data_IF_654753359810
#
_entry.id   IF_654753359810
#
_cell.length_a   1.000
_cell.length_b   1.000
_cell.length_c   1.000
_cell.angle_alpha   90.00
_cell.angle_beta   90.00
_cell.angle_gamma   90.00
#
_symmetry.space_group_name_H-M   'P 1'
#
loop_
_entity.id
_entity.type
_entity.pdbx_description
1 polymer ?
#
# COMPACT_ATOMS: atom_id res chain seq x y z
N UNK A 1 41.11 4.45 53.34
CA UNK A 1 40.66 3.85 52.23
C UNK A 1 39.13 4.47 52.76
N UNK A 2 38.67 5.45 51.65
CA UNK A 2 37.35 5.91 51.95
C UNK A 2 36.77 5.49 50.25
N UNK A 3 35.38 4.62 50.36
CA UNK A 3 34.90 4.29 49.83
C UNK A 3 34.00 5.39 49.37
N UNK A 4 33.49 5.65 47.91
CA UNK A 4 32.96 6.46 47.32
C UNK A 4 31.73 5.31 46.89
N UNK A 5 30.26 5.66 47.40
CA UNK A 5 29.16 4.65 46.78
C UNK A 5 28.57 5.51 45.88
N UNK A 6 28.49 5.54 44.46
CA UNK A 6 27.58 6.17 43.15
C UNK A 6 26.27 5.30 43.26
N UNK A 7 25.41 6.22 43.64
CA UNK A 7 23.89 5.98 43.25
C UNK A 7 23.53 6.69 42.14
N UNK A 8 24.02 5.43 40.84
CA UNK A 8 22.99 5.78 39.86
C UNK A 8 21.39 6.23 39.90
N UNK A 9 21.10 6.97 39.93
CA UNK A 9 19.28 7.47 39.44
C UNK A 9 18.93 7.45 38.07
N UNK A 10 18.32 6.10 38.25
CA UNK A 10 17.58 5.84 36.77
C UNK A 10 16.19 6.56 36.54
N UNK A 11 16.36 7.46 35.47
CA UNK A 11 15.00 8.10 35.41
C UNK A 11 14.29 7.19 34.03
N UNK A 12 13.35 6.97 34.75
CA UNK A 12 12.33 6.13 33.87
C UNK A 12 11.72 7.44 33.06
N UNK A 13 11.91 7.90 31.47
CA UNK A 13 11.20 8.97 30.67
C UNK A 13 10.42 7.59 30.35
N UNK A 14 8.93 8.21 29.66
CA UNK A 14 7.68 8.01 29.47
C UNK A 14 7.56 7.88 27.86
N UNK A 15 8.10 6.65 27.44
CA UNK A 15 8.02 6.39 25.81
C UNK A 15 6.27 6.51 25.43
N UNK A 16 6.03 7.36 25.54
CA UNK A 16 4.55 7.48 24.82
C UNK A 16 4.71 7.33 23.37
N UNK A 17 4.21 5.78 22.54
CA UNK A 17 4.08 5.69 21.35
C UNK A 17 3.04 6.74 20.72
N UNK A 18 4.09 7.50 20.06
CA UNK A 18 3.49 8.19 18.87
C UNK A 18 2.96 7.14 17.73
N UNK A 19 1.69 6.47 17.92
CA UNK A 19 0.80 5.58 16.26
C UNK A 19 0.80 6.81 15.68
N UNK A 20 1.74 6.89 14.88
CA UNK A 20 1.52 7.53 13.28
C UNK A 20 0.69 7.03 13.01
N UNK A 21 -0.38 8.29 12.57
CA UNK A 21 -1.20 8.05 11.73
C UNK A 21 -1.00 7.23 10.05
N UNK A 22 -2.08 5.92 10.07
CA UNK A 22 -1.72 5.69 8.52
C UNK A 22 -1.76 6.57 7.18
N UNK A 23 -1.10 6.67 6.69
CA UNK A 23 -1.14 7.84 5.46
C UNK A 23 -2.75 7.18 4.67
N UNK A 24 -3.50 8.38 4.41
CA UNK A 24 -4.54 7.94 4.20
C UNK A 24 -4.71 8.61 2.18
N UNK A 25 -5.81 7.75 1.32
CA UNK A 25 -5.55 8.31 0.37
C UNK A 25 -6.18 9.81 0.10
N UNK A 26 -5.76 10.33 -1.28
CA UNK A 26 -5.88 11.84 -1.28
C UNK A 26 -6.87 11.80 -2.83
N UNK A 27 -8.02 12.28 -2.77
CA UNK A 27 -8.54 12.55 -4.00
C UNK A 27 -8.83 10.93 -5.17
N UNK A 28 -9.05 10.38 -4.01
CA UNK A 28 -8.93 8.75 -4.95
C UNK A 28 -10.41 8.29 -4.27
N UNK A 29 -10.93 7.86 -5.38
CA UNK A 29 -12.07 6.80 -5.59
C UNK A 29 -11.70 5.68 -5.46
N UNK A 30 -12.24 4.64 -4.93
CA UNK A 30 -12.00 3.07 -5.37
C UNK A 30 -13.13 2.42 -5.46
N UNK A 31 -13.70 1.71 -6.56
CA UNK A 31 -15.58 1.17 -6.75
C UNK A 31 -15.28 -0.39 -7.45
N UNK A 32 -15.42 -1.05 -6.48
CA UNK A 32 -15.68 -2.67 -6.75
C UNK A 32 -17.04 -2.32 -8.13
N UNK A 33 -16.47 -2.71 -9.10
CA UNK A 33 -17.38 -2.71 -10.06
C UNK A 33 -17.54 -4.09 -10.70
N UNK A 34 -16.91 -5.36 -10.78
CA UNK A 34 -16.99 -6.51 -10.93
C UNK A 34 -16.56 -7.96 -9.76
N UNK A 35 -17.39 -9.01 -9.38
CA UNK A 35 -16.67 -9.52 -8.66
C UNK A 35 -17.33 -11.15 -9.04
N UNK A 36 -16.75 -12.25 -9.44
CA UNK A 36 -17.27 -13.61 -9.98
C UNK A 36 -16.55 -14.72 -8.89
N UNK A 37 -17.07 -15.36 -8.40
CA UNK A 37 -16.20 -16.66 -8.30
C UNK A 37 -15.54 -17.20 -9.40
N UNK A 38 -14.54 -17.96 -9.28
CA UNK A 38 -13.87 -19.02 -10.26
C UNK A 38 -14.07 -19.74 -10.10
N UNK A 39 -15.32 -20.56 -11.07
CA UNK A 39 -16.00 -21.85 -10.98
C UNK A 39 -14.97 -23.29 -10.61
N UNK A 40 -13.77 -23.20 -11.12
CA UNK A 40 -12.69 -24.15 -11.15
C UNK A 40 -11.42 -23.79 -10.06
N UNK A 41 -11.56 -22.79 -9.16
CA UNK A 41 -10.27 -22.88 -7.94
C UNK A 41 -11.47 -22.19 -6.77
N UNK A 42 -11.61 -23.04 -6.15
CA UNK A 42 -11.97 -23.26 -5.11
C UNK A 42 -12.08 -21.66 -3.55
N UNK A 43 -12.61 -20.96 -3.55
CA UNK A 43 -12.33 -19.94 -2.33
C UNK A 43 -11.82 -18.67 -3.36
N UNK A 44 -11.32 -18.66 -5.07
CA UNK A 44 -10.98 -17.87 -5.33
C UNK A 44 -11.86 -16.94 -6.04
N UNK A 45 -11.76 -15.90 -6.44
CA UNK A 45 -12.72 -15.34 -7.72
C UNK A 45 -11.52 -13.94 -8.34
N UNK A 46 -12.76 -13.63 -9.28
CA UNK A 46 -12.19 -11.95 -10.34
C UNK A 46 -12.54 -11.14 -9.45
N UNK A 47 -12.36 -10.09 -9.31
CA UNK A 47 -12.96 -8.62 -9.18
C UNK A 47 -12.37 -7.65 -10.00
N UNK A 48 -13.00 -6.73 -10.30
CA UNK A 48 -12.98 -5.91 -10.82
C UNK A 48 -12.74 -4.63 -10.26
N UNK A 49 -12.15 -3.56 -10.05
CA UNK A 49 -12.00 -2.64 -9.35
C UNK A 49 -11.81 -1.24 -10.59
N UNK A 50 -12.63 -0.25 -10.35
CA UNK A 50 -12.13 1.11 -11.22
C UNK A 50 -11.39 1.89 -9.78
N UNK A 51 -10.43 2.25 -10.23
CA UNK A 51 -10.08 3.49 -9.36
C UNK A 51 -9.38 4.80 -10.40
N UNK A 52 -10.14 5.59 -9.61
CA UNK A 52 -10.44 7.10 -10.07
C UNK A 52 -9.67 8.17 -9.12
N UNK A 53 -8.77 9.24 -9.54
CA UNK A 53 -7.65 10.08 -9.06
C UNK A 53 -8.06 10.99 -9.34
N UNK A 54 -8.56 12.14 -8.57
CA UNK A 54 -8.62 13.39 -9.25
C UNK A 54 -7.15 14.19 -9.17
N UNK A 55 -6.54 15.41 -9.80
CA UNK A 55 -5.63 16.33 -9.63
C UNK A 55 -4.50 16.02 -8.41
N UNK A 56 -3.48 15.05 -8.75
CA UNK A 56 -2.41 14.96 -7.67
C UNK A 56 -2.83 14.29 -6.57
N UNK A 57 -4.28 13.44 -6.88
CA UNK A 57 -4.23 12.54 -5.90
C UNK A 57 -3.78 10.99 -5.96
N UNK A 58 -3.88 10.48 -4.83
CA UNK A 58 -2.99 8.89 -4.64
C UNK A 58 -3.70 7.84 -3.55
N UNK A 59 -2.98 6.62 -3.84
CA UNK A 59 -3.82 5.95 -2.55
C UNK A 59 -2.29 5.75 -2.08
N UNK A 60 -2.62 5.08 -0.71
CA UNK A 60 -1.22 5.39 0.38
C UNK A 60 -0.89 3.75 -0.08
N UNK A 61 0.68 3.66 0.28
CA UNK A 61 1.69 2.90 -0.39
C UNK A 61 0.81 1.53 0.31
N UNK A 62 0.57 0.20 -0.20
CA UNK A 62 -0.16 -1.24 0.97
C UNK A 62 0.83 -2.13 -0.25
N UNK A 63 0.44 -3.17 0.70
CA UNK A 63 0.63 -4.77 0.17
C UNK A 63 -0.24 -5.51 0.02
N UNK A 64 -0.21 -6.18 -1.16
CA UNK A 64 -1.37 -6.75 -1.75
C UNK A 64 -1.32 -8.33 -1.49
N UNK A 65 -2.41 -9.06 -1.30
CA UNK A 65 -2.73 -10.47 -0.69
C UNK A 65 -2.05 -11.30 -0.90
N UNK A 66 -1.14 -12.27 -0.31
CA UNK A 66 0.38 -13.34 -1.23
C UNK A 66 -0.82 -14.54 -2.21
N UNK A 67 -2.62 -13.93 -2.40
CA UNK A 67 -3.00 -14.84 -3.27
C UNK A 67 -3.93 -13.97 -4.07
N UNK A 68 -3.49 -12.84 -4.55
CA UNK A 68 -4.14 -11.78 -5.13
C UNK A 68 -2.88 -11.61 -6.75
N UNK A 69 -2.98 -11.67 -7.79
CA UNK A 69 -2.21 -11.34 -8.83
C UNK A 69 -3.05 -10.23 -9.40
N UNK A 70 -2.25 -9.05 -9.74
CA UNK A 70 -3.06 -7.92 -10.22
C UNK A 70 -2.52 -7.55 -11.52
N UNK A 71 -3.65 -7.08 -12.52
CA UNK A 71 -3.81 -6.78 -13.48
C UNK A 71 -4.53 -5.35 -13.41
N UNK A 72 -3.71 -4.37 -14.39
CA UNK A 72 -4.71 -3.06 -14.54
C UNK A 72 -4.04 -2.17 -15.51
N UNK A 73 -5.15 -1.41 -16.21
CA UNK A 73 -4.88 -0.82 -17.40
C UNK A 73 -5.23 0.64 -17.13
N UNK A 74 -4.51 1.51 -17.52
CA UNK A 74 -4.66 3.25 -17.24
C UNK A 74 -5.99 3.42 -18.31
N UNK A 75 -7.03 3.79 -18.03
CA UNK A 75 -7.93 4.41 -19.14
C UNK A 75 -7.94 5.65 -19.52
N UNK A 76 -7.92 6.35 -18.82
CA UNK A 76 -7.65 7.65 -18.53
C UNK A 76 -6.36 8.28 -17.99
N UNK A 77 -5.70 9.38 -18.65
CA UNK A 77 -5.06 10.63 -18.34
C UNK A 77 -3.42 9.52 -17.92
N UNK A 78 -2.86 9.58 -16.66
CA UNK A 78 -1.55 8.90 -16.58
C UNK A 78 -1.19 8.60 -14.88
N UNK A 79 -1.08 7.70 -14.61
CA UNK A 79 -0.44 6.66 -12.86
C UNK A 79 0.82 7.49 -12.67
N UNK A 80 1.70 7.49 -11.54
CA UNK A 80 2.65 7.30 -11.34
C UNK A 80 2.49 6.14 -10.50
N UNK A 81 3.39 4.47 -10.68
CA UNK A 81 3.19 3.60 -9.66
C UNK A 81 5.01 3.24 -9.35
N UNK A 82 4.78 2.63 -8.16
CA UNK A 82 6.30 1.92 -7.79
C UNK A 82 6.01 0.53 -7.13
N UNK A 83 6.66 -0.22 -7.54
CA UNK A 83 6.18 -1.76 -6.96
C UNK A 83 7.38 -2.03 -6.45
N UNK A 84 7.44 -2.16 -5.42
CA UNK A 84 8.48 -2.78 -4.00
C UNK A 84 9.63 -1.50 -4.17
N UNK A 85 10.36 -2.44 -4.35
CA UNK A 85 11.63 -1.06 -4.59
C UNK A 85 12.14 -1.15 -5.74
N UNK A 86 10.95 -1.06 -7.04
CA UNK A 86 11.59 -1.40 -8.21
C UNK A 86 11.12 -0.07 -8.86
N UNK A 87 11.62 0.36 -9.96
CA UNK A 87 11.67 2.10 -10.52
C UNK A 87 10.40 2.28 -10.74
N UNK A 88 10.24 3.70 -10.27
CA UNK A 88 8.93 4.18 -10.24
C UNK A 88 8.93 4.75 -11.89
N UNK A 89 7.36 4.25 -12.50
CA UNK A 89 7.02 4.11 -13.81
C UNK A 89 5.83 5.03 -14.08
N UNK A 90 5.80 5.74 -14.88
CA UNK A 90 4.11 6.33 -15.30
C UNK A 90 3.78 5.61 -16.05
N UNK A 91 2.53 5.27 -15.68
CA UNK A 91 2.05 4.63 -17.37
C UNK A 91 0.75 5.54 -17.45
N UNK A 92 0.87 5.94 -18.87
CA UNK A 92 -0.62 6.43 -19.77
C UNK A 92 -1.51 5.22 -20.18
N UNK A 93 -3.00 6.36 -20.89
CA UNK A 93 -4.06 5.75 -20.75
C UNK A 93 -3.66 4.88 -22.41
N UNK A 94 -4.19 3.18 -21.71
CA UNK A 94 -3.89 2.11 -22.99
C UNK A 94 -2.52 1.18 -22.68
N UNK A 95 -1.78 2.14 -21.11
CA UNK A 95 -0.46 0.80 -20.79
C UNK A 95 -1.29 0.20 -19.85
N UNK A 96 -0.86 -1.09 -19.51
CA UNK A 96 -1.42 -1.80 -18.12
C UNK A 96 0.29 -1.87 -17.60
N UNK A 97 -0.13 -2.80 -16.54
CA UNK A 97 1.00 -3.72 -15.79
C UNK A 97 0.43 -4.90 -14.76
N UNK A 98 1.40 -5.55 -13.91
CA UNK A 98 0.94 -6.44 -13.21
C UNK A 98 2.01 -5.75 -12.08
N UNK A 99 1.03 -6.75 -10.81
CA UNK A 99 1.84 -6.57 -9.62
C UNK A 99 1.31 -8.25 -8.89
N UNK A 100 2.48 -8.87 -8.35
CA UNK A 100 2.69 -10.14 -8.04
C UNK A 100 1.70 -10.20 -7.14
N UNK A 101 1.51 -11.74 -6.48
CA UNK A 101 0.77 -12.05 -5.05
C UNK A 101 2.22 -11.61 -4.03
N UNK A 102 1.56 -10.63 -2.80
CA UNK A 102 2.63 -10.17 -1.74
C UNK A 102 2.99 -9.37 -1.80
N UNK A 103 3.26 -8.39 -3.61
CA UNK A 103 3.82 -7.29 -3.58
C UNK A 103 3.21 -5.65 -3.27
N UNK A 104 4.16 -5.04 -2.43
CA UNK A 104 3.69 -3.79 -2.42
C UNK A 104 3.77 -2.47 -2.90
N UNK A 105 2.66 -1.48 -3.64
CA UNK A 105 3.00 -0.26 -4.31
C UNK A 105 2.63 0.51 -3.42
N UNK A 106 3.10 2.40 -3.88
CA UNK A 106 3.12 3.25 -3.86
C UNK A 106 3.04 4.29 -5.31
#
# INVERSE_FOLDING_TARGET
MKRILCALLVATLPFGSVLADAPKSKNAKVTLVYRHELPNVPGKSIKGVLVEYGPGGYSPGHTHPKSAFIYATVLEGAIRSQVNDGPVTTYEAGQSFSELPGDRHN
#
